data_IF_324266304525
#
_entry.id   IF_324266304525
#
_cell.length_a   1.000
_cell.length_b   1.000
_cell.length_c   1.000
_cell.angle_alpha   90.00
_cell.angle_beta   90.00
_cell.angle_gamma   90.00
#
_symmetry.space_group_name_H-M   'P 1'
#
loop_
_entity.id
_entity.type
_entity.pdbx_description
1 polymer ?
#
# COMPACT_ATOMS: atom_id res chain seq x y z
N UNK A 1 3.89 -51.40 37.70
CA UNK A 1 3.95 -50.64 36.21
C UNK A 1 2.80 -49.98 36.50
N UNK A 2 2.59 -48.36 36.41
CA UNK A 2 1.32 -48.17 36.77
C UNK A 2 1.67 -46.75 36.90
N UNK A 3 2.90 -46.12 36.02
CA UNK A 3 2.84 -44.46 36.04
C UNK A 3 3.33 -43.96 34.75
N UNK A 4 3.36 -44.55 33.71
CA UNK A 4 3.80 -44.18 32.32
C UNK A 4 2.04 -44.33 31.35
N UNK A 5 1.11 -44.77 31.69
CA UNK A 5 0.26 -44.87 30.37
C UNK A 5 -0.95 -43.46 30.44
N UNK A 6 -0.51 -42.68 31.50
CA UNK A 6 -1.44 -41.07 31.71
C UNK A 6 -0.94 -40.04 30.93
N UNK A 7 0.44 -40.23 30.50
CA UNK A 7 0.91 -39.11 29.45
C UNK A 7 0.68 -38.99 28.31
N UNK A 8 0.31 -40.15 27.61
CA UNK A 8 -0.08 -40.10 26.33
C UNK A 8 -1.60 -39.50 25.85
N UNK A 9 -2.55 -39.32 26.66
CA UNK A 9 -3.55 -38.98 26.36
C UNK A 9 -4.03 -37.26 26.39
N UNK A 10 -3.24 -36.74 26.69
CA UNK A 10 -3.33 -35.10 26.66
C UNK A 10 -2.72 -34.23 25.53
N UNK A 11 -2.34 -35.11 24.54
CA UNK A 11 -1.53 -34.14 23.79
C UNK A 11 -2.43 -34.18 22.07
N UNK A 12 -3.65 -34.34 21.94
CA UNK A 12 -4.00 -34.69 20.81
C UNK A 12 -5.22 -33.77 20.89
N UNK A 13 -5.59 -32.96 21.37
CA UNK A 13 -6.82 -31.23 21.59
C UNK A 13 -5.73 -30.24 21.15
N UNK A 14 -5.59 -29.66 20.30
CA UNK A 14 -4.67 -28.53 20.17
C UNK A 14 -4.83 -28.21 18.53
N UNK A 15 -5.50 -28.42 17.59
CA UNK A 15 -5.33 -27.83 16.33
C UNK A 15 -6.08 -26.51 16.39
N UNK A 16 -4.94 -25.25 16.92
CA UNK A 16 -5.38 -24.08 16.81
C UNK A 16 -4.63 -23.83 15.20
N UNK A 17 -5.70 -23.84 14.84
CA UNK A 17 -5.68 -22.52 13.86
C UNK A 17 -4.48 -21.55 13.20
N UNK A 18 -3.60 -21.96 12.46
CA UNK A 18 -2.98 -21.13 11.96
C UNK A 18 -3.59 -19.96 11.24
N UNK A 19 -4.55 -18.86 11.65
CA UNK A 19 -5.00 -17.97 10.63
C UNK A 19 -3.82 -17.13 10.90
N UNK A 20 -4.00 -17.14 9.05
CA UNK A 20 -2.85 -15.75 8.99
C UNK A 20 -3.41 -14.72 9.49
N UNK A 21 -2.49 -13.73 9.75
CA UNK A 21 -2.48 -12.44 10.35
C UNK A 21 -3.23 -11.61 9.18
N UNK A 22 -4.45 -11.00 9.81
CA UNK A 22 -5.36 -9.97 8.85
C UNK A 22 -4.19 -9.73 7.96
N UNK A 23 -4.98 -9.96 6.87
CA UNK A 23 -3.70 -8.88 5.97
C UNK A 23 -3.94 -7.08 6.25
N UNK A 24 -2.83 -6.85 6.46
CA UNK A 24 -2.56 -5.57 7.24
C UNK A 24 -2.98 -4.80 6.35
N UNK A 25 -2.62 -2.95 6.40
CA UNK A 25 -3.32 -1.89 5.74
C UNK A 25 -3.21 -2.22 4.11
N UNK A 26 -4.01 -1.70 3.18
CA UNK A 26 -3.77 -1.46 1.75
C UNK A 26 -1.95 -0.70 2.13
N UNK A 27 -1.13 -1.49 1.23
CA UNK A 27 0.06 -1.25 0.96
C UNK A 27 -0.41 0.25 0.21
N UNK A 28 0.97 1.22 0.35
CA UNK A 28 1.18 2.37 -0.99
C UNK A 28 0.76 1.96 -1.95
N UNK A 29 0.01 2.77 -2.84
CA UNK A 29 -0.20 2.41 -3.68
C UNK A 29 0.90 1.95 -4.63
N UNK A 30 0.80 0.93 -5.93
CA UNK A 30 1.94 -0.09 -6.21
C UNK A 30 3.02 1.45 -7.36
N UNK A 31 2.78 2.57 -7.59
CA UNK A 31 3.40 3.48 -7.86
C UNK A 31 4.98 3.82 -7.24
N UNK A 32 4.41 3.85 -6.04
CA UNK A 32 5.63 4.07 -4.79
C UNK A 32 7.25 3.36 -4.94
N UNK A 33 7.28 2.20 -5.41
CA UNK A 33 8.61 1.76 -5.51
C UNK A 33 8.75 1.09 -4.79
N UNK A 34 9.94 0.44 -4.34
CA UNK A 34 10.66 0.13 -3.46
C UNK A 34 10.93 0.86 -2.49
N UNK A 35 9.98 2.02 -2.16
CA UNK A 35 9.61 2.90 -1.15
C UNK A 35 10.97 2.94 -0.13
N UNK A 36 12.15 3.75 -0.16
CA UNK A 36 13.29 3.68 1.12
C UNK A 36 12.29 4.25 2.03
N UNK A 37 12.90 3.37 3.39
CA UNK A 37 12.10 3.28 4.50
C UNK A 37 12.74 4.80 5.08
N UNK A 38 13.27 5.34 4.92
CA UNK A 38 14.13 6.90 5.61
C UNK A 38 12.83 7.69 4.85
N UNK A 39 12.94 7.92 3.60
CA UNK A 39 11.79 8.81 2.86
C UNK A 39 10.60 8.78 3.26
N UNK A 40 10.11 7.37 4.01
CA UNK A 40 8.82 6.97 4.21
C UNK A 40 8.29 7.34 5.59
N UNK A 41 9.92 7.33 6.49
CA UNK A 41 9.88 7.84 7.98
C UNK A 41 9.01 9.16 8.20
N UNK A 42 9.82 9.86 7.11
CA UNK A 42 10.22 11.35 6.89
C UNK A 42 9.13 12.31 6.27
N UNK A 43 7.90 11.37 5.70
CA UNK A 43 6.76 11.44 4.79
C UNK A 43 6.08 11.90 6.43
N UNK A 44 6.02 10.36 7.05
CA UNK A 44 4.71 10.61 8.02
C UNK A 44 4.97 11.02 8.88
N UNK A 45 6.51 11.64 9.27
CA UNK A 45 6.68 12.89 10.39
C UNK A 45 5.71 14.07 9.50
N UNK A 46 6.25 14.35 8.58
CA UNK A 46 5.71 15.89 7.97
C UNK A 46 4.29 16.26 7.47
N UNK A 47 3.64 15.16 7.60
CA UNK A 47 2.16 14.94 6.75
C UNK A 47 1.48 14.75 9.15
N UNK A 48 2.11 14.17 9.30
CA UNK A 48 1.80 13.93 11.27
C UNK A 48 0.79 12.36 11.41
N UNK A 49 1.26 12.12 10.41
CA UNK A 49 0.56 10.49 10.07
C UNK A 49 1.14 9.26 11.11
N UNK A 50 0.32 9.05 12.54
CA UNK A 50 0.28 8.08 13.00
C UNK A 50 0.27 6.78 12.61
N UNK A 51 0.79 5.99 12.96
CA UNK A 51 0.72 4.49 12.75
C UNK A 51 -1.12 4.08 13.21
N UNK A 52 -1.70 4.15 14.54
CA UNK A 52 -2.94 4.24 14.42
C UNK A 52 -4.17 4.51 13.42
N UNK A 53 -3.65 5.98 13.13
CA UNK A 53 -4.36 6.42 11.86
C UNK A 53 -5.11 5.48 10.71
N UNK A 54 -3.51 4.73 10.40
CA UNK A 54 -3.63 4.03 9.43
C UNK A 54 -4.26 3.00 9.00
N UNK A 55 -4.79 2.55 10.56
CA UNK A 55 -5.48 1.20 10.49
C UNK A 55 -7.11 1.47 10.38
N UNK A 56 -7.80 2.21 10.63
CA UNK A 56 -8.95 3.03 10.84
C UNK A 56 -9.28 3.37 9.43
N UNK A 57 -9.15 2.09 8.57
CA UNK A 57 -10.30 2.74 7.46
C UNK A 57 -11.16 1.32 6.58
N UNK A 58 -12.31 1.08 6.89
CA UNK A 58 -13.36 0.09 6.14
C UNK A 58 -13.96 0.73 4.71
N UNK A 59 -13.79 2.06 4.68
CA UNK A 59 -14.26 3.13 3.71
C UNK A 59 -13.60 2.70 2.29
N UNK A 60 -12.22 2.41 2.40
CA UNK A 60 -11.81 2.14 0.98
C UNK A 60 -11.05 3.72 0.27
N UNK A 61 -11.20 4.75 0.86
CA UNK A 61 -10.70 6.11 0.50
C UNK A 61 -10.05 6.69 1.27
N UNK A 62 -8.67 7.24 0.70
CA UNK A 62 -7.70 7.58 1.80
C UNK A 62 -7.94 9.32 1.91
N UNK A 63 -7.33 9.64 2.97
CA UNK A 63 -7.62 10.44 4.11
C UNK A 63 -6.63 11.68 3.82
N UNK A 64 -7.01 13.12 4.04
CA UNK A 64 -5.89 14.10 3.67
C UNK A 64 -4.68 13.77 4.03
N UNK A 65 -4.49 13.50 5.05
CA UNK A 65 -2.61 12.92 5.21
C UNK A 65 -2.49 12.18 5.02
N UNK A 66 -3.06 10.99 4.40
CA UNK A 66 -2.59 9.66 3.72
C UNK A 66 -2.32 10.33 2.15
N UNK A 67 -3.25 11.09 1.16
CA UNK A 67 -2.97 11.62 0.49
C UNK A 67 -2.00 12.79 0.06
N UNK A 68 -1.31 13.64 1.06
CA UNK A 68 -0.17 14.30 1.68
C UNK A 68 1.22 13.53 1.84
N UNK A 69 0.73 12.36 2.34
CA UNK A 69 1.73 11.35 2.61
C UNK A 69 2.33 10.22 1.04
N UNK A 70 1.37 10.51 0.26
CA UNK A 70 1.64 10.04 -1.21
C UNK A 70 2.50 10.93 -1.83
N UNK A 71 2.08 11.72 -1.67
CA UNK A 71 2.52 13.32 -2.68
C UNK A 71 4.40 13.57 -2.22
N UNK A 72 4.35 13.26 -0.84
CA UNK A 72 5.35 13.51 -0.23
C UNK A 72 6.68 12.59 -0.69
N UNK A 73 6.04 11.06 -0.59
CA UNK A 73 6.73 9.93 -1.05
C UNK A 73 6.89 9.91 -2.90
N UNK A 74 6.20 10.81 -3.58
CA UNK A 74 6.40 10.78 -5.01
C UNK A 74 7.39 11.94 -5.48
N UNK A 75 7.33 12.77 -4.47
CA UNK A 75 8.14 13.85 -4.40
C UNK A 75 9.79 13.35 -4.43
N UNK A 76 9.66 12.19 -3.00
CA UNK A 76 11.03 12.01 -2.31
C UNK A 76 11.85 10.34 -3.50
N UNK A 77 10.94 10.30 -4.27
CA UNK A 77 11.36 9.10 -4.85
C UNK A 77 11.45 10.15 -6.74
N UNK A 78 11.40 11.39 -6.71
CA UNK A 78 11.42 11.88 -7.98
C UNK A 78 10.54 11.49 -8.85
N UNK A 79 9.09 10.95 -8.78
CA UNK A 79 8.40 10.64 -9.79
C UNK A 79 7.44 12.09 -9.49
N UNK A 80 7.39 12.77 -8.27
CA UNK A 80 6.51 13.90 -8.63
C UNK A 80 7.74 15.15 -8.65
N UNK A 81 7.66 16.35 -9.57
CA UNK A 81 8.81 17.52 -9.09
C UNK A 81 8.06 18.17 -8.28
N UNK A 82 8.92 19.26 -7.63
CA UNK A 82 7.99 19.99 -6.48
C UNK A 82 7.41 21.18 -6.94
N UNK A 83 7.42 21.30 -8.54
CA UNK A 83 6.34 21.88 -9.66
C UNK A 83 4.97 21.31 -9.77
N UNK A 84 4.63 20.18 -9.18
CA UNK A 84 4.08 19.24 -8.97
C UNK A 84 3.88 18.25 -10.56
N UNK A 85 5.09 18.44 -11.06
CA UNK A 85 4.59 17.37 -12.47
C UNK A 85 5.16 15.83 -12.30
N UNK A 86 4.68 15.12 -12.88
CA UNK A 86 4.75 13.63 -12.68
C UNK A 86 6.15 13.28 -14.01
N UNK A 87 6.96 12.47 -13.54
CA UNK A 87 7.98 12.20 -13.99
C UNK A 87 7.53 10.04 -14.61
N UNK A 88 6.94 10.36 -15.54
CA UNK A 88 6.15 9.23 -16.04
C UNK A 88 7.57 8.19 -16.15
N UNK A 89 8.52 8.89 -16.65
CA UNK A 89 9.74 7.78 -16.74
C UNK A 89 10.17 6.95 -15.67
N UNK A 90 10.30 7.73 -14.46
CA UNK A 90 10.21 7.45 -12.82
C UNK A 90 9.33 6.44 -12.82
N UNK A 91 7.87 6.64 -12.89
CA UNK A 91 7.21 5.96 -13.10
C UNK A 91 7.11 4.28 -13.80
N UNK A 92 7.22 4.39 -15.03
CA UNK A 92 7.54 3.32 -15.58
C UNK A 92 8.09 2.05 -14.96
N UNK A 93 9.30 2.79 -14.78
CA UNK A 93 10.35 2.04 -13.69
C UNK A 93 10.02 1.10 -12.67
N UNK A 94 9.01 2.24 -11.43
CA UNK A 94 8.54 1.71 -10.58
C UNK A 94 7.32 0.80 -10.95
N UNK A 95 6.61 0.81 -11.81
CA UNK A 95 5.19 0.19 -11.83
C UNK A 95 5.75 -1.52 -12.10
N UNK A 96 5.28 -2.50 -11.43
CA UNK A 96 5.95 -3.93 -11.47
C UNK A 96 4.80 -4.28 -12.51
N UNK A 97 5.86 -5.30 -13.59
CA UNK A 97 5.63 -5.89 -14.68
C UNK A 97 4.55 -6.82 -14.47
N UNK A 98 4.23 -7.38 -13.39
CA UNK A 98 2.66 -7.97 -13.33
C UNK A 98 1.98 -7.00 -13.55
N UNK A 99 1.58 -5.70 -13.72
CA UNK A 99 0.33 -4.76 -13.74
C UNK A 99 -0.05 -5.16 -15.43
N UNK A 100 -1.07 -5.77 -15.42
CA UNK A 100 -1.98 -6.45 -16.70
C UNK A 100 -1.71 -4.98 -17.70
N UNK A 101 -2.36 -3.32 -17.36
CA UNK A 101 -2.24 -2.87 -18.01
C UNK A 101 -1.68 -1.72 -18.10
N UNK A 102 -0.30 -1.91 -17.58
CA UNK A 102 1.07 -0.85 -17.27
C UNK A 102 0.77 0.20 -18.53
N UNK A 103 0.84 0.01 -19.49
CA UNK A 103 0.28 1.08 -20.71
C UNK A 103 -0.69 1.89 -20.65
N UNK A 104 -2.22 1.43 -20.16
CA UNK A 104 -3.19 2.13 -19.81
C UNK A 104 -3.15 2.93 -18.76
N UNK A 105 -2.57 2.61 -17.64
CA UNK A 105 -1.62 3.57 -16.33
C UNK A 105 -1.14 4.41 -16.91
N UNK A 106 0.20 4.24 -17.92
CA UNK A 106 0.59 5.21 -17.72
C UNK A 106 -0.26 6.51 -19.05
N UNK A 107 -1.00 5.84 -19.96
CA UNK A 107 -1.47 7.40 -20.63
C UNK A 107 -2.75 8.01 -19.91
N UNK A 108 -3.02 7.47 -18.56
CA UNK A 108 -3.92 7.89 -17.83
C UNK A 108 -3.11 9.15 -16.55
N UNK A 109 -1.80 8.62 -16.42
CA UNK A 109 -0.89 9.18 -15.96
C UNK A 109 -0.63 10.62 -16.34
N UNK A 110 -0.44 10.45 -17.67
CA UNK A 110 -0.11 11.55 -18.73
C UNK A 110 -1.26 12.71 -18.80
N UNK A 111 -2.69 12.14 -18.69
CA UNK A 111 -3.63 13.09 -18.79
C UNK A 111 -3.99 14.00 -17.39
N UNK A 112 -3.23 13.61 -15.74
CA UNK A 112 -3.45 13.99 -14.84
C UNK A 112 -3.33 15.45 -14.57
N UNK A 113 -2.28 15.79 -15.25
CA UNK A 113 -1.59 17.01 -15.23
C UNK A 113 -1.05 17.61 -14.40
N UNK A 114 -1.16 18.71 -13.43
CA UNK A 114 -0.09 19.15 -12.33
C UNK A 114 -0.75 18.36 -10.94
N UNK A 115 0.13 17.84 -9.90
CA UNK A 115 -0.22 17.45 -8.78
C UNK A 115 0.18 18.39 -7.53
N UNK A 116 0.07 20.15 -7.66
CA UNK A 116 0.20 20.62 -6.71
C UNK A 116 0.02 20.45 -5.38
N UNK A 117 -1.48 20.07 -5.18
CA UNK A 117 -2.05 19.57 -3.64
C UNK A 117 -2.24 18.26 -3.29
N UNK A 118 -2.42 17.79 -1.71
CA UNK A 118 -2.59 16.52 -1.50
C UNK A 118 -4.07 15.49 -2.26
N UNK A 119 -5.03 16.18 -2.46
CA UNK A 119 -6.44 16.30 -3.12
C UNK A 119 -5.82 15.82 -4.59
N UNK A 120 -4.99 16.17 -5.24
CA UNK A 120 -4.96 15.96 -6.57
C UNK A 120 -4.24 14.76 -6.76
N UNK A 121 -3.88 13.77 -5.63
CA UNK A 121 -3.34 12.70 -5.61
C UNK A 121 -4.31 11.79 -5.90
N UNK A 122 -5.69 12.04 -5.64
CA UNK A 122 -7.10 11.27 -5.67
C UNK A 122 -7.23 10.79 -7.26
N UNK A 123 -6.33 12.03 -8.13
CA UNK A 123 -6.44 11.66 -9.57
C UNK A 123 -5.47 10.69 -10.37
N UNK A 124 -4.31 10.84 -9.97
CA UNK A 124 -3.48 9.92 -9.65
C UNK A 124 -3.74 8.18 -9.34
N UNK A 125 -4.61 7.99 -8.12
CA UNK A 125 -5.00 6.67 -7.62
C UNK A 125 -6.15 6.28 -8.85
N UNK A 126 -6.81 7.26 -9.48
CA UNK A 126 -7.85 6.91 -10.57
C UNK A 126 -7.21 5.94 -11.72
N UNK A 127 -5.86 6.30 -11.82
CA UNK A 127 -5.53 5.48 -12.92
C UNK A 127 -4.71 4.09 -12.98
N UNK A 128 -5.13 3.59 -11.58
CA UNK A 128 -4.68 1.88 -11.02
C UNK A 128 -5.54 1.62 -10.91
N UNK A 129 -5.73 0.33 -11.79
CA UNK A 129 -6.68 -0.87 -11.15
C UNK A 129 -6.86 -1.23 -10.17
N UNK A 130 -8.02 -0.78 -9.19
CA UNK A 130 -8.20 -1.70 -7.72
C UNK A 130 -7.74 -2.53 -7.57
N UNK A 131 -6.91 -3.00 -6.71
CA UNK A 131 -7.11 -4.76 -6.48
C UNK A 131 -7.41 -5.40 -6.63
N UNK A 132 -7.86 -6.77 -7.75
CA UNK A 132 -8.63 -7.38 -6.97
C UNK A 132 -9.11 -8.03 -5.77
N UNK A 133 -10.65 -8.09 -5.18
CA UNK A 133 -9.88 -8.72 -3.66
C UNK A 133 -9.42 -9.84 -3.71
N UNK A 134 -8.43 -10.75 -2.87
CA UNK A 134 -8.37 -12.00 -2.94
C UNK A 134 -9.75 -12.87 -3.17
N UNK A 135 -10.50 -13.21 -3.95
CA UNK A 135 -11.57 -14.16 -3.97
C UNK A 135 -11.04 -15.07 -2.85
N UNK A 136 -12.10 -15.13 -2.36
CA UNK A 136 -11.94 -16.13 -0.93
C UNK A 136 -12.19 -17.53 -1.44
N UNK A 137 -10.53 -18.17 -1.14
CA UNK A 137 -10.99 -19.34 -1.64
C UNK A 137 -11.76 -20.07 -0.80
N UNK A 138 -12.86 -20.55 -1.62
CA UNK A 138 -13.90 -21.41 -1.76
C UNK A 138 -12.93 -22.78 -1.49
#
# INVERSE_FOLDING_TARGET
MTAFLLCVLMAVVGQQVIGHPPRGPRGPPPFLGHGDPESANECRTEVGLTSEERESKKSGELTEKELCFIKCLGQKSGALSDAGVLNIETIKNDIPDHLEDSAAVIACLEKVGTVTTCQHIKKVEKCFPKPKEPKDRT
#
